data_IF_660206167468
#
_entry.id   IF_660206167468
#
_cell.length_a   1.000
_cell.length_b   1.000
_cell.length_c   1.000
_cell.angle_alpha   90.00
_cell.angle_beta   90.00
_cell.angle_gamma   90.00
#
_symmetry.space_group_name_H-M   'P 1'
#
loop_
_entity.id
_entity.type
_entity.pdbx_description
1 polymer ?
#
# COMPACT_ATOMS: atom_id res chain seq x y z
N UNK A 1 2.09 4.97 1.20
CA UNK A 1 3.11 4.45 2.41
C UNK A 1 4.98 4.42 1.18
N UNK A 2 4.43 3.89 0.31
CA UNK A 2 5.15 3.30 -0.70
C UNK A 2 6.60 4.37 -0.86
N UNK A 3 5.73 5.97 -0.85
CA UNK A 3 6.80 6.65 -0.89
C UNK A 3 8.11 6.87 -0.23
N UNK A 4 7.94 6.31 1.26
CA UNK A 4 9.52 6.26 1.98
C UNK A 4 10.59 5.53 1.96
N UNK A 5 11.62 6.05 2.29
CA UNK A 5 12.72 5.49 2.38
C UNK A 5 13.01 4.03 3.52
N UNK A 6 12.51 3.44 3.75
CA UNK A 6 12.50 2.39 4.69
C UNK A 6 10.92 1.13 4.50
N UNK A 7 11.08 0.21 5.14
CA UNK A 7 10.10 -0.80 5.33
C UNK A 7 9.56 -1.25 3.87
N UNK A 8 10.93 -1.50 3.16
CA UNK A 8 10.28 -2.05 1.91
C UNK A 8 9.26 -3.20 1.45
N UNK A 9 9.57 -4.32 2.55
CA UNK A 9 9.24 -5.22 2.75
C UNK A 9 7.81 -5.22 3.04
N UNK A 10 7.29 -4.36 4.37
CA UNK A 10 6.62 -4.32 5.52
C UNK A 10 5.22 -3.32 4.22
N UNK A 11 6.29 -2.18 3.37
CA UNK A 11 5.26 -1.69 2.32
C UNK A 11 4.98 -2.15 1.17
N UNK A 12 5.68 -3.56 1.11
CA UNK A 12 5.68 -3.99 -0.65
C UNK A 12 6.08 -3.21 -1.42
N UNK A 13 7.17 -2.80 -1.55
CA UNK A 13 7.64 -1.82 -2.22
C UNK A 13 8.17 -3.17 -3.51
N UNK A 14 7.80 -2.66 -4.78
CA UNK A 14 8.54 -4.00 -5.84
C UNK A 14 10.57 -3.63 -5.86
N UNK A 15 10.80 -4.73 -5.97
CA UNK A 15 12.30 -5.01 -5.94
C UNK A 15 13.19 -4.57 -6.87
N UNK A 16 14.00 -3.91 -7.05
CA UNK A 16 14.90 -3.06 -8.35
C UNK A 16 14.94 -4.27 -9.20
N UNK A 17 15.07 -5.46 -9.57
CA UNK A 17 15.17 -6.49 -10.29
C UNK A 17 13.78 -6.94 -10.44
N UNK A 18 12.50 -6.95 -9.99
CA UNK A 18 11.09 -7.10 -10.31
C UNK A 18 10.96 -5.82 -11.75
N UNK A 19 11.42 -4.06 -11.37
CA UNK A 19 11.23 -3.24 -11.76
C UNK A 19 11.88 -3.30 -13.16
N UNK A 20 12.73 -4.80 -13.85
CA UNK A 20 12.74 -4.70 -15.18
C UNK A 20 13.37 -3.66 -15.58
N UNK A 21 14.38 -2.55 -15.15
CA UNK A 21 15.24 -1.47 -15.64
C UNK A 21 13.76 -0.57 -15.94
N UNK A 22 12.58 -0.53 -15.84
CA UNK A 22 11.64 0.67 -15.96
C UNK A 22 11.95 1.89 -14.69
N UNK A 23 11.76 2.66 -15.17
CA UNK A 23 12.01 3.87 -13.77
C UNK A 23 10.84 4.47 -13.30
N UNK A 24 10.78 4.34 -11.96
CA UNK A 24 9.61 4.65 -11.32
C UNK A 24 9.95 6.28 -10.39
N UNK A 25 8.78 6.82 -10.17
CA UNK A 25 8.93 7.70 -9.39
C UNK A 25 8.30 7.45 -8.50
N UNK A 26 8.28 8.48 -7.34
CA UNK A 26 7.49 8.25 -6.33
C UNK A 26 7.47 7.52 -5.31
N UNK A 27 8.79 6.33 -5.38
CA UNK A 27 8.91 5.00 -4.90
C UNK A 27 10.03 5.03 -4.13
N UNK A 28 9.96 5.13 -2.47
CA UNK A 28 10.81 4.81 -1.49
C UNK A 28 12.16 5.85 -1.61
N UNK A 29 11.78 7.42 -1.79
CA UNK A 29 11.94 8.54 -2.18
C UNK A 29 12.34 10.10 -1.07
N UNK A 30 11.17 9.85 -0.17
CA UNK A 30 11.26 10.22 0.89
C UNK A 30 11.64 9.84 2.15
N UNK A 31 12.20 10.80 2.79
CA UNK A 31 12.75 10.25 4.50
C UNK A 31 11.77 10.05 4.80
N UNK A 32 12.31 8.58 5.71
CA UNK A 32 11.49 8.21 6.81
C UNK A 32 10.52 9.30 8.07
N UNK A 33 11.66 9.81 8.30
CA UNK A 33 11.45 11.00 9.23
C UNK A 33 11.04 12.16 8.89
N UNK A 34 10.22 12.23 7.21
CA UNK A 34 9.12 13.65 6.99
C UNK A 34 8.08 13.74 7.36
N UNK A 35 7.53 14.46 7.62
CA UNK A 35 5.71 14.59 7.84
C UNK A 35 5.27 14.02 6.96
N UNK A 36 3.97 13.66 7.18
CA UNK A 36 3.05 12.68 6.29
C UNK A 36 3.10 13.72 4.78
N UNK A 37 3.12 12.69 3.85
CA UNK A 37 2.78 13.50 2.46
C UNK A 37 1.30 13.64 2.59
N UNK A 38 1.02 14.75 2.05
CA UNK A 38 -0.46 15.27 1.97
C UNK A 38 -0.48 14.97 0.82
N UNK A 39 -2.00 14.77 0.57
CA UNK A 39 -2.43 14.78 -1.13
C UNK A 39 -2.61 15.57 -1.71
N UNK A 40 -2.67 16.83 -1.30
CA UNK A 40 -2.27 18.12 -2.18
C UNK A 40 -0.59 17.82 -2.79
N UNK A 41 0.34 17.96 -1.91
CA UNK A 41 1.76 17.68 -2.15
C UNK A 41 1.75 16.08 -2.96
N UNK A 42 1.14 15.10 -2.58
CA UNK A 42 0.81 14.54 -3.66
C UNK A 42 0.72 14.52 -5.16
N UNK A 43 -0.30 15.30 -5.48
CA UNK A 43 -1.02 16.05 -6.64
C UNK A 43 0.05 16.85 -7.00
N UNK A 44 0.45 17.77 -6.28
CA UNK A 44 1.83 18.89 -7.07
C UNK A 44 3.22 17.59 -7.58
N UNK A 45 3.29 17.02 -6.79
CA UNK A 45 4.96 16.38 -7.24
C UNK A 45 4.72 15.36 -8.38
N UNK A 46 3.19 14.60 -7.84
CA UNK A 46 3.11 13.73 -9.53
C UNK A 46 2.75 14.15 -10.57
N UNK A 47 2.07 15.81 -10.62
CA UNK A 47 1.97 16.40 -11.96
C UNK A 47 3.07 16.64 -12.02
N UNK A 48 4.36 17.12 -11.76
CA UNK A 48 5.71 17.42 -12.10
C UNK A 48 6.35 16.05 -12.69
N UNK A 49 6.05 14.72 -11.91
CA UNK A 49 6.39 13.83 -12.73
C UNK A 49 5.91 13.34 -13.93
N UNK A 50 4.52 13.49 -14.07
CA UNK A 50 3.92 13.27 -15.08
C UNK A 50 4.24 14.25 -16.62
N UNK A 51 4.41 15.11 -16.24
CA UNK A 51 4.82 16.20 -17.21
C UNK A 51 6.69 16.43 -17.59
N UNK A 52 7.40 15.45 -16.98
CA UNK A 52 8.71 15.33 -17.02
C UNK A 52 8.49 13.76 -17.63
N UNK A 53 8.10 12.81 -17.57
CA UNK A 53 7.44 11.61 -18.30
C UNK A 53 7.10 11.99 -20.04
N UNK A 54 6.60 12.87 -19.64
CA UNK A 54 5.70 13.26 -21.03
C UNK A 54 6.59 14.44 -22.09
N UNK A 55 7.21 15.20 -21.33
CA UNK A 55 8.34 15.83 -22.18
C UNK A 55 9.20 14.83 -23.02
N UNK A 56 9.76 13.88 -21.95
CA UNK A 56 10.44 12.68 -22.79
C UNK A 56 9.79 11.82 -23.81
N UNK A 57 8.40 11.81 -23.99
CA UNK A 57 7.59 11.60 -25.62
C UNK A 57 6.72 9.95 -24.54
N UNK A 58 7.23 10.03 -23.04
CA UNK A 58 6.99 8.79 -22.78
C UNK A 58 5.30 8.52 -22.01
N UNK A 59 4.69 7.32 -21.93
CA UNK A 59 3.79 7.51 -21.38
C UNK A 59 3.51 7.43 -19.68
N UNK A 60 3.06 8.35 -19.21
CA UNK A 60 3.21 8.17 -17.76
C UNK A 60 1.84 7.06 -17.32
N UNK A 61 2.57 6.21 -16.20
CA UNK A 61 1.67 5.37 -15.60
C UNK A 61 1.62 5.16 -13.89
N UNK A 62 0.31 5.23 -13.92
CA UNK A 62 -0.07 6.14 -12.52
C UNK A 62 -0.32 4.49 -11.41
N UNK A 63 0.30 3.66 -10.92
CA UNK A 63 0.41 2.34 -10.25
C UNK A 63 0.42 2.57 -8.57
N UNK A 64 -1.20 2.46 -7.91
CA UNK A 64 -1.06 1.83 -6.63
C UNK A 64 -2.31 1.99 -6.23
N UNK A 65 -2.38 2.03 -4.81
CA UNK A 65 -3.95 1.32 -4.47
C UNK A 65 -4.50 2.96 -2.94
N UNK A 66 -3.62 3.68 -3.42
CA UNK A 66 -4.25 4.93 -2.45
C UNK A 66 -5.47 5.88 -3.11
N UNK A 67 -6.91 5.39 -3.24
CA UNK A 67 -7.40 6.29 -3.90
C UNK A 67 -7.74 7.72 -3.91
N UNK A 68 -7.68 8.27 -2.63
CA UNK A 68 -7.07 9.51 -2.32
C UNK A 68 -6.47 10.51 -3.27
N UNK A 69 -5.12 9.43 -3.32
CA UNK A 69 -4.03 10.06 -4.22
C UNK A 69 -4.23 10.31 -5.45
N UNK A 70 -4.63 8.90 -6.15
CA UNK A 70 -5.30 8.83 -7.64
C UNK A 70 -6.63 10.00 -7.51
N UNK A 71 -7.58 10.17 -7.07
CA UNK A 71 -8.22 11.39 -6.99
C UNK A 71 -7.59 12.62 -6.70
N UNK A 72 -7.13 13.33 -6.15
CA UNK A 72 -6.32 13.81 -5.93
C UNK A 72 -5.74 14.65 -6.91
N UNK A 73 -4.97 13.61 -7.37
CA UNK A 73 -4.02 13.68 -8.67
C UNK A 73 -4.88 14.33 -10.10
N UNK A 74 -5.92 13.39 -10.43
CA UNK A 74 -6.60 13.74 -11.65
C UNK A 74 -7.89 14.43 -11.78
N UNK A 75 -8.47 14.75 -10.37
CA UNK A 75 -9.67 16.04 -10.62
C UNK A 75 -9.58 17.19 -11.15
N UNK A 76 -10.33 17.48 -11.69
CA UNK A 76 -10.06 19.14 -12.51
C UNK A 76 -9.52 20.52 -11.14
N UNK A 77 -10.68 20.15 -10.75
CA UNK A 77 -10.51 20.83 -8.97
C UNK A 77 -10.44 20.34 -7.69
N UNK A 78 -9.37 20.24 -7.28
CA UNK A 78 -9.08 19.24 -5.83
C UNK A 78 -9.12 20.46 -4.59
N UNK A 79 -10.23 19.72 -3.76
CA UNK A 79 -10.49 20.20 -2.66
C UNK A 79 -9.39 19.83 -1.16
N UNK A 80 -8.49 20.38 -0.55
CA UNK A 80 -7.91 19.84 0.47
C UNK A 80 -8.63 18.97 1.29
N UNK A 81 -9.14 19.97 1.91
CA UNK A 81 -10.22 19.44 3.32
C UNK A 81 -11.57 18.65 3.21
N UNK A 82 -11.93 18.41 1.93
CA UNK A 82 -13.26 17.26 1.76
C UNK A 82 -12.49 15.80 1.57
N UNK A 83 -13.00 15.03 2.65
CA UNK A 83 -13.01 13.65 1.93
C UNK A 83 -13.98 12.98 0.93
N UNK A 84 -13.47 12.80 -0.56
CA UNK A 84 -14.53 12.48 -1.32
C UNK A 84 -15.09 11.02 -1.00
N UNK A 85 -14.31 10.44 -0.62
CA UNK A 85 -14.66 8.94 0.16
C UNK A 85 -15.62 8.99 1.39
N UNK A 86 -16.01 9.80 1.53
CA UNK A 86 -16.85 9.73 2.81
C UNK A 86 -18.89 9.22 2.56
N UNK A 87 -18.98 9.40 3.40
CA UNK A 87 -20.78 8.82 3.78
C UNK A 87 -21.62 9.76 2.40
N UNK A 88 -21.29 10.66 1.89
CA UNK A 88 -21.70 11.68 1.06
C UNK A 88 -21.16 12.22 -0.25
N UNK A 89 -20.61 11.09 -1.12
CA UNK A 89 -19.39 11.38 -1.77
C UNK A 89 -19.62 12.78 -2.70
N UNK A 90 -18.61 13.22 -3.26
CA UNK A 90 -18.71 14.75 -3.72
C UNK A 90 -17.51 14.17 -5.10
N UNK A 91 -17.29 12.80 -5.44
CA UNK A 91 -16.39 12.31 -6.94
C UNK A 91 -16.90 13.34 -7.97
N UNK A 92 -15.78 14.38 -8.49
CA UNK A 92 -16.33 14.48 -9.85
C UNK A 92 -15.70 13.59 -10.87
N UNK A 93 -16.51 13.74 -11.73
CA UNK A 93 -16.44 13.18 -13.31
C UNK A 93 -15.30 13.38 -13.97
N UNK A 94 -15.03 15.47 -13.95
CA UNK A 94 -14.09 16.19 -15.00
C UNK A 94 -12.60 15.32 -14.18
N UNK A 95 -11.62 15.27 -15.27
CA UNK A 95 -10.32 14.89 -14.73
C UNK A 95 -9.46 16.11 -15.56
N UNK A 96 -8.47 16.40 -15.31
CA UNK A 96 -7.35 16.78 -15.94
C UNK A 96 -6.56 16.50 -17.17
N UNK A 97 -6.51 15.15 -17.45
CA UNK A 97 -5.82 14.58 -17.64
C UNK A 97 -6.54 13.35 -18.70
N UNK A 98 -6.62 13.05 -19.76
CA UNK A 98 -7.53 12.41 -20.90
C UNK A 98 -6.70 10.39 -19.95
N UNK A 99 -7.47 10.24 -19.22
CA UNK A 99 -6.96 8.66 -18.66
C UNK A 99 -7.87 7.70 -18.98
N UNK A 100 -6.80 6.39 -18.92
CA UNK A 100 -7.05 5.28 -19.67
C UNK A 100 -7.34 4.47 -17.83
N UNK A 101 -8.08 4.42 -16.96
CA UNK A 101 -8.40 3.34 -15.88
C UNK A 101 -8.16 1.87 -16.19
N UNK A 102 -7.28 0.84 -15.63
CA UNK A 102 -7.42 -0.05 -15.60
C UNK A 102 -7.37 -0.75 -14.21
N UNK A 103 -8.39 -1.16 -13.84
CA UNK A 103 -8.69 -1.81 -12.43
C UNK A 103 -8.32 -3.38 -12.79
N UNK A 104 -7.43 -3.90 -12.14
CA UNK A 104 -7.14 -5.44 -11.88
C UNK A 104 -7.95 -5.74 -10.57
N UNK A 105 -8.96 -6.87 -10.70
CA UNK A 105 -10.02 -7.07 -9.82
C UNK A 105 -9.98 -8.69 -9.79
N UNK A 106 -10.31 -8.75 -8.30
CA UNK A 106 -10.00 -10.03 -7.52
C UNK A 106 -10.93 -10.76 -6.96
N UNK A 107 -11.77 -11.92 -7.68
CA UNK A 107 -12.59 -12.52 -6.60
C UNK A 107 -12.65 -12.38 -4.75
N UNK A 108 -13.06 -12.02 -3.96
CA UNK A 108 -13.10 -12.13 -2.51
C UNK A 108 -12.22 -13.33 -1.88
N UNK A 109 -12.83 -13.92 -2.65
CA UNK A 109 -12.67 -15.40 -1.90
C UNK A 109 -10.67 -15.89 -1.99
N UNK A 110 -10.82 -15.48 -3.32
CA UNK A 110 -8.93 -15.87 -3.85
C UNK A 110 -8.32 -14.77 -3.52
N UNK A 111 -8.54 -13.44 -3.25
CA UNK A 111 -7.98 -12.33 -2.36
C UNK A 111 -7.62 -12.44 -1.59
N UNK A 112 -8.95 -12.90 -0.79
CA UNK A 112 -7.91 -13.09 0.81
C UNK A 112 -6.88 -14.09 1.07
N UNK A 113 -7.20 -15.35 1.03
CA UNK A 113 -6.10 -16.26 0.81
C UNK A 113 -4.90 -16.07 0.00
N UNK A 114 -4.67 -14.93 -0.85
CA UNK A 114 -3.73 -14.31 -1.89
C UNK A 114 -3.17 -13.68 -0.40
N UNK A 115 -3.63 -12.67 0.03
CA UNK A 115 -2.87 -11.67 0.88
C UNK A 115 -2.72 -12.47 2.33
N UNK A 116 -3.53 -13.51 2.59
CA UNK A 116 -2.76 -14.43 3.76
C UNK A 116 -1.37 -14.96 3.52
N UNK A 117 -1.55 -15.65 2.35
CA UNK A 117 -0.40 -15.66 2.25
C UNK A 117 1.26 -15.28 1.84
N UNK A 118 0.78 -13.80 1.06
CA UNK A 118 1.50 -12.72 1.15
C UNK A 118 1.98 -12.08 1.97
N UNK A 119 1.47 -12.40 3.69
CA UNK A 119 1.55 -11.88 4.46
C UNK A 119 2.80 -13.07 5.23
N UNK A 120 2.58 -13.78 4.81
CA UNK A 120 3.16 -15.15 5.68
C UNK A 120 4.41 -14.89 4.61
N UNK A 121 4.94 -14.64 3.38
CA UNK A 121 5.89 -14.86 2.82
C UNK A 121 6.76 -13.47 3.38
N UNK A 122 6.00 -12.41 3.35
CA UNK A 122 6.85 -10.92 4.11
C UNK A 122 7.24 -11.19 5.27
N UNK A 123 6.80 -11.76 5.83
CA UNK A 123 7.23 -12.78 7.20
C UNK A 123 8.81 -13.81 7.66
N UNK A 124 8.37 -14.13 6.40
CA UNK A 124 9.60 -15.33 5.65
C UNK A 124 10.95 -14.32 5.11
N UNK A 125 10.13 -13.13 4.88
CA UNK A 125 11.29 -13.04 3.72
C UNK A 125 12.02 -11.55 4.74
N UNK A 126 11.90 -11.43 6.14
CA UNK A 126 12.56 -10.76 6.88
C UNK A 126 11.73 -9.30 7.42
N UNK A 127 10.05 -9.61 7.18
CA UNK A 127 9.25 -8.63 8.03
C UNK A 127 9.66 -8.01 9.22
N UNK A 128 10.21 -8.93 9.99
CA UNK A 128 9.88 -9.15 11.27
C UNK A 128 11.06 -8.38 12.00
N UNK A 129 12.02 -8.65 11.33
CA UNK A 129 13.29 -7.95 11.38
C UNK A 129 13.80 -6.57 11.33
N UNK A 130 13.21 -6.32 9.83
CA UNK A 130 12.85 -4.86 9.27
C UNK A 130 12.23 -3.51 10.11
N UNK A 131 10.80 -4.14 10.46
CA UNK A 131 10.02 -3.90 11.95
C UNK A 131 10.55 -3.89 13.21
N UNK A 132 11.78 -4.44 13.58
CA UNK A 132 12.77 -4.91 14.54
C UNK A 132 13.64 -3.66 14.87
N UNK A 133 13.99 -3.66 13.82
CA UNK A 133 14.87 -2.53 13.16
C UNK A 133 14.50 -1.20 13.14
N UNK A 134 13.02 -1.23 12.92
CA UNK A 134 12.35 0.33 12.67
C UNK A 134 11.81 0.90 13.97
N UNK A 135 11.59 -0.23 15.01
CA UNK A 135 11.28 0.28 16.35
C UNK A 135 11.75 1.40 17.30
N UNK A 136 10.68 2.31 17.86
CA UNK A 136 11.72 3.09 18.90
C UNK A 136 10.69 3.65 19.38
N UNK A 137 11.00 2.62 20.79
CA UNK A 137 10.09 2.68 22.11
C UNK A 137 9.42 4.78 22.40
N UNK A 138 10.29 5.46 21.69
CA UNK A 138 9.95 6.58 22.11
C UNK A 138 8.71 7.27 21.36
N UNK A 139 8.62 6.46 20.01
CA UNK A 139 7.92 6.88 19.01
C UNK A 139 6.65 6.13 19.05
N UNK A 140 7.12 4.85 19.67
CA UNK A 140 5.11 3.67 19.63
C UNK A 140 4.89 4.14 20.80
N UNK A 141 4.87 5.36 21.50
CA UNK A 141 4.11 5.84 22.44
C UNK A 141 3.38 7.12 22.35
N UNK A 142 3.14 7.31 21.06
CA UNK A 142 2.34 8.51 20.29
C UNK A 142 0.99 8.04 19.74
N UNK A 143 0.21 8.31 20.29
CA UNK A 143 -1.37 7.97 19.63
C UNK A 143 -1.25 8.24 18.38
N UNK A 144 -0.62 9.28 17.69
CA UNK A 144 -0.81 9.82 16.27
C UNK A 144 0.66 9.41 15.76
N UNK A 145 -0.13 8.39 14.95
CA UNK A 145 0.81 7.82 14.04
C UNK A 145 0.68 8.63 12.31
N UNK A 146 2.02 9.04 11.63
CA UNK A 146 2.00 9.90 10.73
C UNK A 146 2.79 9.18 9.44
N UNK A 147 2.52 9.90 8.27
CA UNK A 147 3.84 9.06 7.52
C UNK A 147 3.75 7.76 7.22
N UNK A 148 5.36 7.35 7.24
CA UNK A 148 5.62 5.80 7.19
C UNK A 148 4.97 4.63 7.90
N UNK A 149 4.84 5.21 9.66
CA UNK A 149 4.50 4.75 10.74
C UNK A 149 3.09 4.18 11.09
N UNK A 150 2.21 4.72 9.41
CA UNK A 150 0.83 3.82 9.52
C UNK A 150 0.77 2.81 8.44
N UNK A 151 1.88 2.72 8.08
CA UNK A 151 1.60 1.06 7.42
C UNK A 151 1.30 0.14 8.37
N UNK A 152 0.87 -0.74 7.64
CA UNK A 152 0.21 -2.06 8.28
C UNK A 152 1.40 -3.10 8.90
N UNK A 153 1.20 -3.79 9.86
CA UNK A 153 2.38 -4.29 10.23
C UNK A 153 3.26 -3.22 11.34
N UNK A 154 3.07 -1.69 11.78
CA UNK A 154 4.09 -1.34 12.30
C UNK A 154 3.59 -1.01 13.78
N UNK A 155 2.23 -0.27 13.54
CA UNK A 155 1.19 -0.38 14.52
C UNK A 155 1.11 -1.69 15.62
N UNK A 156 0.79 -2.80 14.38
CA UNK A 156 0.89 -4.22 15.15
C UNK A 156 2.04 -4.53 16.14
N UNK A 157 3.26 -4.63 15.80
CA UNK A 157 4.26 -4.66 16.19
C UNK A 157 4.95 -4.06 16.99
N UNK A 158 4.39 -2.32 17.04
CA UNK A 158 4.82 -1.44 17.90
C UNK A 158 4.59 -2.12 19.22
N UNK A 159 2.84 -2.52 19.41
CA UNK A 159 2.80 -3.52 20.55
C UNK A 159 3.00 -4.49 21.03
N UNK A 160 3.69 -5.39 19.83
CA UNK A 160 4.03 -6.22 20.73
C UNK A 160 5.21 -6.09 20.98
N UNK A 161 6.58 -5.33 19.99
CA UNK A 161 7.47 -5.19 20.61
C UNK A 161 7.51 -3.88 22.38
N UNK A 162 6.56 -3.08 22.53
CA UNK A 162 6.35 -2.90 23.77
C UNK A 162 6.00 -3.74 24.91
N UNK A 163 5.80 -5.34 25.26
CA UNK A 163 5.61 -6.32 25.96
C UNK A 163 6.86 -7.37 25.30
N UNK A 164 7.62 -7.38 23.91
CA UNK A 164 8.81 -7.82 24.24
C UNK A 164 9.75 -7.79 23.16
N UNK A 165 10.27 -6.70 23.88
CA UNK A 165 11.25 -5.66 22.46
C UNK A 165 12.63 -6.28 21.68
N UNK A 166 12.77 -5.82 20.64
CA UNK A 166 13.72 -6.33 19.95
C UNK A 166 14.94 -6.62 20.57
N UNK A 167 15.39 -8.22 20.41
CA UNK A 167 16.56 -9.05 21.24
C UNK A 167 17.71 -8.71 19.90
N UNK A 168 19.01 -9.04 20.45
CA UNK A 168 20.17 -8.82 19.23
C UNK A 168 20.24 -9.80 18.36
N UNK A 169 19.32 -11.57 18.84
CA UNK A 169 19.39 -12.57 18.59
C UNK A 169 17.75 -12.65 18.55
N UNK A 170 17.33 -12.41 17.08
CA UNK A 170 16.08 -12.96 16.67
C UNK A 170 15.97 -14.49 16.76
N UNK A 171 16.47 -15.28 17.17
CA UNK A 171 16.17 -16.64 17.20
C UNK A 171 14.93 -17.21 17.88
N UNK A 172 14.07 -17.40 17.46
CA UNK A 172 12.46 -17.80 17.68
C UNK A 172 12.04 -18.83 18.26
N UNK A 173 13.14 -19.64 17.84
CA UNK A 173 13.32 -21.71 18.97
C UNK A 173 13.57 -20.80 20.58
N UNK A 174 14.14 -19.93 20.61
CA UNK A 174 14.50 -19.49 22.16
C UNK A 174 13.27 -18.88 22.65
N UNK A 175 11.98 -18.24 22.26
CA UNK A 175 10.99 -17.90 22.60
C UNK A 175 10.20 -18.73 23.28
N UNK A 176 9.71 -18.31 24.41
CA UNK A 176 8.84 -19.30 25.43
C UNK A 176 7.50 -18.84 24.50
N UNK A 177 6.40 -19.98 24.98
CA UNK A 177 5.08 -20.16 24.71
C UNK A 177 4.54 -18.78 24.83
N UNK A 178 4.41 -18.06 25.41
CA UNK A 178 3.73 -16.62 25.45
C UNK A 178 3.83 -15.76 24.57
N UNK A 179 5.18 -15.37 23.55
CA UNK A 179 5.73 -14.65 23.13
C UNK A 179 5.88 -15.66 21.62
N UNK A 180 5.55 -16.63 21.37
CA UNK A 180 5.35 -17.50 20.43
C UNK A 180 3.59 -17.28 19.85
N UNK A 181 3.01 -17.42 21.11
CA UNK A 181 1.50 -17.21 21.10
C UNK A 181 0.96 -15.85 20.45
N UNK A 182 1.73 -14.51 21.13
CA UNK A 182 1.70 -12.84 20.97
C UNK A 182 1.97 -12.95 19.44
N UNK A 183 2.96 -13.27 18.89
CA UNK A 183 3.93 -13.17 17.73
C UNK A 183 2.77 -13.66 16.64
N UNK A 184 2.32 -15.02 17.34
CA UNK A 184 1.23 -15.30 16.23
C UNK A 184 -0.03 -14.71 15.91
N UNK A 185 -0.42 -14.19 16.98
CA UNK A 185 -1.47 -13.29 17.25
C UNK A 185 -1.41 -12.32 16.47
N UNK A 186 -0.27 -11.11 16.22
CA UNK A 186 0.30 -10.30 15.69
C UNK A 186 0.00 -10.36 14.36
N UNK A 187 0.77 -11.22 13.59
CA UNK A 187 0.59 -11.55 12.14
C UNK A 187 -1.11 -11.93 12.26
N UNK A 188 -1.99 -12.69 12.51
CA UNK A 188 -3.22 -13.03 12.13
C UNK A 188 -4.03 -11.64 12.08
N UNK A 189 -3.68 -10.88 13.05
CA UNK A 189 -3.87 -9.24 12.94
C UNK A 189 -3.82 -7.97 11.78
N UNK A 190 -2.47 -8.42 11.36
CA UNK A 190 -1.47 -8.13 10.08
C UNK A 190 -2.62 -8.71 8.62
N UNK A 191 -2.96 -9.64 8.62
CA UNK A 191 -3.55 -10.23 8.07
C UNK A 191 -5.06 -9.88 7.91
N UNK A 192 -5.74 -9.92 9.46
CA UNK A 192 -7.07 -9.22 8.98
C UNK A 192 -6.91 -7.69 8.50
N UNK A 193 -5.84 -6.80 8.94
CA UNK A 193 -6.25 -5.76 8.39
C UNK A 193 -5.74 -5.01 7.53
N UNK A 194 -5.40 -5.58 6.53
CA UNK A 194 -4.61 -6.50 5.16
C UNK A 194 -5.96 -5.97 4.19
N UNK A 195 -6.92 -7.36 4.74
CA UNK A 195 -8.08 -7.94 4.56
C UNK A 195 -8.96 -6.53 4.39
N UNK A 196 -8.79 -5.94 5.71
CA UNK A 196 -9.68 -5.26 5.87
C UNK A 196 -9.41 -3.47 4.70
N UNK A 197 -8.50 -3.58 4.54
CA UNK A 197 -7.71 -2.15 3.44
C UNK A 197 -7.97 -2.63 2.22
N UNK A 198 -8.03 -4.53 1.64
CA UNK A 198 -8.37 -4.18 0.33
C UNK A 198 -9.78 -4.05 -0.24
N UNK A 199 -11.17 -4.72 1.27
CA UNK A 199 -12.36 -4.36 1.06
C UNK A 199 -12.68 -3.18 1.31
N UNK A 200 -11.69 -1.97 1.47
CA UNK A 200 -12.33 -0.04 1.57
C UNK A 200 -11.69 0.46 0.30
N UNK A 201 -10.22 -0.77 -0.29
CA UNK A 201 -10.17 0.07 -1.59
C UNK A 201 -11.17 -0.47 -2.66
N UNK A 202 -11.80 -1.91 -2.83
CA UNK A 202 -12.66 -2.07 -3.87
C UNK A 202 -13.94 -1.07 -3.77
N UNK A 203 -13.95 -0.89 -2.34
CA UNK A 203 -15.55 -0.29 -1.45
C UNK A 203 -15.30 1.45 -3.06
N UNK A 204 -14.13 1.97 -2.57
CA UNK A 204 -13.56 2.95 -3.02
C UNK A 204 -13.16 3.31 -4.67
N UNK A 205 -13.11 1.82 -5.03
CA UNK A 205 -13.08 1.92 -6.93
C UNK A 205 -14.38 1.79 -6.93
N UNK A 206 -15.30 1.32 -6.35
CA UNK A 206 -16.91 1.52 -7.18
C UNK A 206 -17.57 2.89 -6.99
N UNK A 207 -17.18 3.43 -5.45
CA UNK A 207 -17.68 4.56 -5.13
C UNK A 207 -16.72 5.55 -7.01
N UNK A 208 -15.96 5.51 -7.24
CA UNK A 208 -15.29 6.41 -8.60
C UNK A 208 -15.92 6.05 -9.69
N UNK A 209 -16.03 4.59 -9.99
CA UNK A 209 -17.06 4.36 -10.85
C UNK A 209 -18.49 4.85 -10.82
N UNK A 210 -19.47 4.67 -9.62
CA UNK A 210 -20.72 5.20 -9.67
C UNK A 210 -20.71 6.87 -9.96
N UNK A 211 -19.59 7.85 -9.71
CA UNK A 211 -19.37 9.02 -9.80
C UNK A 211 -18.74 9.44 -11.23
N UNK A 212 -19.24 8.26 -12.20
CA UNK A 212 -18.57 8.61 -13.88
C UNK A 212 -17.62 7.74 -14.48
N UNK A 213 -16.46 7.61 -13.74
CA UNK A 213 -14.80 7.39 -13.93
C UNK A 213 -15.41 6.31 -14.94
N UNK A 214 -14.43 6.22 -15.86
CA UNK A 214 -14.57 4.82 -16.93
C UNK A 214 -13.58 4.00 -16.67
N UNK A 215 -13.73 3.51 -15.38
CA UNK A 215 -12.83 1.97 -15.48
C UNK A 215 -12.70 0.39 -15.71
N UNK A 216 -12.12 0.50 -16.53
CA UNK A 216 -12.53 -1.23 -17.54
C UNK A 216 -11.70 -1.86 -16.70
N UNK A 217 -12.15 -3.03 -16.09
CA UNK A 217 -12.22 -4.20 -15.17
C UNK A 217 -11.42 -5.38 -15.86
N UNK A 218 -10.19 -5.48 -15.38
CA UNK A 218 -9.52 -6.82 -15.67
C UNK A 218 -9.55 -7.99 -14.81
N UNK A 219 -10.50 -8.89 -14.66
CA UNK A 219 -10.51 -9.92 -14.05
C UNK A 219 -9.02 -10.93 -13.88
N UNK A 220 -8.82 -10.74 -12.66
CA UNK A 220 -6.93 -11.44 -12.40
C UNK A 220 -7.07 -12.66 -11.28
N UNK A 221 -8.61 -13.01 -11.54
CA UNK A 221 -9.23 -14.27 -10.39
C UNK A 221 -8.02 -15.44 -10.32
N UNK A 222 -8.46 -15.74 -11.99
CA UNK A 222 -7.55 -16.78 -12.69
C UNK A 222 -5.92 -16.98 -12.26
N UNK A 223 -5.58 -15.76 -12.71
CA UNK A 223 -4.27 -16.35 -12.71
C UNK A 223 -3.77 -16.18 -11.38
N UNK A 224 -4.31 -15.45 -9.90
CA UNK A 224 -4.01 -15.74 -9.06
C UNK A 224 -3.94 -16.71 -8.60
N UNK A 225 -5.09 -17.34 -8.43
CA UNK A 225 -5.51 -18.84 -7.92
C UNK A 225 -4.60 -20.31 -8.69
N UNK A 226 -4.15 -19.69 -10.04
CA UNK A 226 -3.13 -20.48 -10.31
C UNK A 226 -1.76 -20.83 -10.40
N UNK A 227 -1.54 -18.90 -9.57
CA UNK A 227 0.14 -18.35 -9.25
C UNK A 227 0.89 -18.75 -10.91
N UNK A 228 0.22 -18.34 -11.71
CA UNK A 228 0.79 -18.61 -13.11
C UNK A 228 0.38 -17.56 -14.29
N UNK A 229 2.06 -16.97 -14.68
CA UNK A 229 2.35 -16.23 -15.74
C UNK A 229 1.19 -16.25 -17.11
N UNK A 230 1.35 -17.65 -17.66
CA UNK A 230 0.32 -18.05 -18.39
C UNK A 230 -0.86 -17.67 -19.01
N UNK A 231 -1.70 -17.43 -17.70
CA UNK A 231 -2.79 -16.93 -17.38
C UNK A 231 -3.18 -15.49 -17.53
N UNK A 232 -1.89 -15.19 -17.10
CA UNK A 232 -1.91 -13.48 -16.76
C UNK A 232 -1.91 -12.92 -18.19
N UNK A 233 -0.85 -13.43 -19.33
CA UNK A 233 -0.62 -13.39 -20.73
C UNK A 233 -1.93 -12.91 -21.76
N UNK A 234 -2.70 -14.31 -21.49
CA UNK A 234 -3.31 -14.39 -22.24
C UNK A 234 -5.03 -13.60 -22.05
N UNK A 235 -5.12 -12.51 -20.96
CA UNK A 235 -5.69 -11.72 -20.83
C UNK A 235 -5.75 -10.13 -21.26
#
# INVERSE_FOLDING_TARGET
MQFYNGLEIATNQITIPERCGVAHHLLGELPVDDSELTASEFRSVASRSISEISSRGKLPIIAGGSNSFVHALLVDRFDPVTNPFSSKPSISSELRYDCFFLWVDVSASVLYHYLSKRVDQMMESGMFEELASFYNPRNSRSTIRTGIHRAIGVPEFDRYFGVYPPEKSHNVFEWDQARKAAYEEVVHEIKDNTWRLAKKQIERIMMLRSSGWEIHRLDATASLRASSREVWENK
#
